data_IF_293460065880
#
_entry.id   IF_293460065880
#
_cell.length_a   1.000
_cell.length_b   1.000
_cell.length_c   1.000
_cell.angle_alpha   90.00
_cell.angle_beta   90.00
_cell.angle_gamma   90.00
#
_symmetry.space_group_name_H-M   'P 1'
#
loop_
_entity.id
_entity.type
_entity.pdbx_description
1 polymer ?
#
# COMPACT_ATOMS: atom_id res chain seq x y z
N UNK A 1 -19.48 -58.36 -44.87
CA UNK A 1 -19.62 -56.90 -45.08
C UNK A 1 -20.56 -55.94 -44.21
N UNK A 2 -20.94 -56.74 -43.60
CA UNK A 2 -21.75 -55.81 -42.38
C UNK A 2 -21.39 -55.26 -40.80
N UNK A 3 -20.03 -55.69 -40.25
CA UNK A 3 -19.17 -55.07 -39.35
C UNK A 3 -18.81 -53.73 -39.30
N UNK A 4 -18.67 -52.89 -41.03
CA UNK A 4 -18.25 -52.07 -41.12
C UNK A 4 -19.53 -50.60 -41.03
N UNK A 5 -20.55 -51.28 -41.12
CA UNK A 5 -21.90 -50.15 -40.82
C UNK A 5 -21.81 -49.91 -39.58
N UNK A 6 -22.03 -50.49 -38.32
CA UNK A 6 -21.98 -50.59 -37.21
C UNK A 6 -21.10 -49.60 -36.44
N UNK A 7 -19.77 -49.89 -36.57
CA UNK A 7 -18.88 -48.94 -35.97
C UNK A 7 -18.93 -47.27 -36.28
N UNK A 8 -19.28 -46.71 -38.06
CA UNK A 8 -19.92 -45.98 -38.02
C UNK A 8 -21.14 -44.96 -37.81
N UNK A 9 -22.07 -45.93 -37.09
CA UNK A 9 -23.56 -45.37 -36.51
C UNK A 9 -22.87 -45.39 -34.84
N UNK A 10 -21.88 -45.55 -34.27
CA UNK A 10 -21.46 -45.63 -33.04
C UNK A 10 -20.76 -44.68 -32.72
N UNK A 11 -20.21 -43.65 -33.87
CA UNK A 11 -18.94 -42.82 -33.62
C UNK A 11 -20.10 -41.01 -33.92
N UNK A 12 -21.10 -41.10 -34.15
CA UNK A 12 -22.15 -40.06 -34.06
C UNK A 12 -22.97 -39.74 -33.63
N UNK A 13 -23.20 -40.62 -32.21
CA UNK A 13 -23.54 -39.94 -30.90
C UNK A 13 -23.15 -40.25 -29.63
N UNK A 14 -21.27 -39.69 -29.81
CA UNK A 14 -20.79 -39.33 -28.86
C UNK A 14 -21.31 -37.07 -28.98
N UNK A 15 -22.67 -37.14 -28.24
CA UNK A 15 -22.78 -35.83 -28.07
C UNK A 15 -21.83 -35.09 -27.80
N UNK A 16 -22.04 -33.93 -28.41
CA UNK A 16 -22.02 -32.15 -27.98
C UNK A 16 -22.21 -32.13 -26.99
N UNK A 17 -20.83 -32.52 -25.98
CA UNK A 17 -20.74 -31.76 -24.43
C UNK A 17 -20.08 -30.66 -25.16
N UNK A 18 -21.33 -29.63 -25.17
CA UNK A 18 -20.99 -28.80 -25.42
C UNK A 18 -19.72 -27.48 -24.14
N UNK A 19 -18.49 -28.12 -24.35
CA UNK A 19 -17.45 -27.76 -23.75
C UNK A 19 -17.07 -26.28 -24.02
N UNK A 20 -18.13 -25.40 -23.84
CA UNK A 20 -18.23 -24.07 -23.45
C UNK A 20 -16.53 -23.78 -23.17
N UNK A 21 -15.86 -23.25 -23.56
CA UNK A 21 -14.70 -22.76 -23.31
C UNK A 21 -14.87 -21.44 -21.87
N UNK A 22 -14.37 -22.25 -21.22
CA UNK A 22 -14.46 -20.86 -19.95
C UNK A 22 -14.10 -19.50 -21.03
N UNK A 23 -15.02 -18.56 -20.94
CA UNK A 23 -14.92 -17.20 -21.10
C UNK A 23 -13.40 -16.31 -20.63
N UNK A 24 -12.59 -16.93 -21.38
CA UNK A 24 -10.75 -16.42 -21.28
C UNK A 24 -11.28 -14.91 -21.77
N UNK A 25 -11.31 -14.00 -20.59
CA UNK A 25 -11.59 -12.38 -20.60
C UNK A 25 -10.17 -12.67 -20.80
N UNK A 26 -9.74 -12.10 -22.46
CA UNK A 26 -8.25 -11.79 -22.90
C UNK A 26 -7.43 -10.90 -21.47
N UNK A 27 -6.96 -11.26 -21.00
CA UNK A 27 -5.57 -10.23 -19.93
C UNK A 27 -5.32 -9.00 -20.75
N UNK A 28 -6.31 -7.76 -20.16
CA UNK A 28 -5.06 -6.62 -20.91
C UNK A 28 -3.95 -6.93 -20.85
N UNK A 29 -3.47 -6.82 -21.99
CA UNK A 29 -1.54 -6.88 -22.41
C UNK A 29 -0.98 -5.75 -21.20
N UNK A 30 -1.74 -4.84 -20.65
CA UNK A 30 -1.14 -4.26 -19.58
C UNK A 30 -1.41 -4.94 -18.16
N UNK A 31 -1.67 -5.89 -18.00
CA UNK A 31 -1.83 -7.33 -16.77
C UNK A 31 -0.74 -7.76 -16.81
N UNK A 32 0.07 -6.64 -15.68
CA UNK A 32 1.46 -7.47 -15.16
C UNK A 32 1.46 -8.93 -14.54
N UNK A 33 2.96 -9.22 -14.83
CA UNK A 33 2.60 -10.61 -15.13
C UNK A 33 2.07 -10.84 -12.87
N UNK A 34 1.78 -11.88 -12.85
CA UNK A 34 1.22 -12.49 -11.44
C UNK A 34 -0.33 -11.38 -11.11
N UNK A 35 -0.82 -10.89 -11.85
CA UNK A 35 -2.29 -10.55 -11.76
C UNK A 35 -3.10 -10.57 -12.79
N UNK A 36 -4.21 -11.33 -12.30
CA UNK A 36 -5.78 -11.61 -12.54
C UNK A 36 -6.48 -10.99 -12.77
N UNK A 37 -7.78 -10.96 -12.92
CA UNK A 37 -8.98 -10.10 -12.79
C UNK A 37 -9.98 -10.98 -12.46
N UNK A 38 -11.19 -10.71 -11.35
CA UNK A 38 -12.26 -12.15 -11.42
C UNK A 38 -13.58 -11.11 -11.39
N UNK A 39 -14.51 -11.36 -11.97
CA UNK A 39 -15.72 -10.65 -11.94
C UNK A 39 -16.65 -11.43 -10.50
N UNK A 40 -16.73 -10.92 -9.63
CA UNK A 40 -17.81 -10.79 -8.64
C UNK A 40 -19.48 -11.71 -8.70
N UNK A 41 -19.40 -12.85 -8.34
CA UNK A 41 -20.93 -13.46 -8.37
C UNK A 41 -21.54 -13.39 -7.45
N UNK A 42 -23.15 -13.32 -7.47
CA UNK A 42 -23.60 -13.41 -6.13
C UNK A 42 -23.32 -14.30 -4.91
N UNK A 43 -23.25 -14.32 -3.78
CA UNK A 43 -22.96 -14.78 -2.88
C UNK A 43 -21.03 -14.79 -2.89
N UNK A 44 -20.72 -13.85 -3.53
CA UNK A 44 -19.13 -14.13 -3.27
C UNK A 44 -18.62 -13.34 -2.16
N UNK A 45 -17.60 -13.53 -1.50
CA UNK A 45 -17.40 -13.21 -0.13
C UNK A 45 -15.61 -13.13 -0.70
N UNK A 46 -15.01 -11.44 0.13
CA UNK A 46 -13.06 -11.63 0.01
C UNK A 46 -12.90 -12.99 0.61
N UNK A 47 -13.00 -13.58 1.34
CA UNK A 47 -12.49 -15.27 1.61
C UNK A 47 -12.55 -16.15 0.92
N UNK A 48 -13.89 -16.20 0.00
CA UNK A 48 -14.35 -17.38 -0.78
C UNK A 48 -13.55 -17.04 -1.82
N UNK A 49 -13.50 -16.19 -2.67
CA UNK A 49 -12.36 -15.75 -3.50
C UNK A 49 -11.08 -15.77 -3.29
N UNK A 50 -10.77 -15.54 -2.62
CA UNK A 50 -9.11 -15.59 -1.95
C UNK A 50 -8.79 -17.29 -2.07
N UNK A 51 -10.07 -18.51 -1.08
CA UNK A 51 -9.02 -19.66 -0.95
C UNK A 51 -9.57 -20.00 -2.09
N UNK A 52 -10.41 -19.63 -3.78
CA UNK A 52 -10.22 -20.02 -4.83
C UNK A 52 -9.20 -19.65 -5.73
N UNK A 53 -8.45 -18.65 -5.06
CA UNK A 53 -7.04 -18.17 -6.21
C UNK A 53 -6.03 -18.46 -4.75
N UNK A 54 -6.36 -19.28 -3.82
CA UNK A 54 -5.51 -19.75 -2.96
C UNK A 54 -4.27 -18.93 -2.57
N UNK A 55 -4.93 -17.82 -2.19
CA UNK A 55 -4.24 -16.48 -1.52
C UNK A 55 -4.53 -16.20 -0.31
N UNK A 56 -4.48 -15.29 0.74
CA UNK A 56 -4.86 -14.78 1.99
C UNK A 56 -6.01 -13.54 1.40
N UNK A 57 -7.26 -13.83 2.29
CA UNK A 57 -8.53 -12.50 2.10
C UNK A 57 -7.69 -11.08 2.34
N UNK A 58 -6.24 -10.91 2.94
CA UNK A 58 -6.05 -10.37 3.42
C UNK A 58 -4.52 -9.37 2.32
N UNK A 59 -4.58 -10.36 1.75
CA UNK A 59 -3.75 -9.83 0.00
C UNK A 59 -5.00 -9.41 -0.62
N UNK A 60 -5.73 -10.15 -1.38
CA UNK A 60 -6.72 -9.45 -1.87
C UNK A 60 -7.66 -8.31 -1.59
N UNK A 61 -7.86 -8.05 0.15
CA UNK A 61 -8.44 -6.70 0.22
C UNK A 61 -7.07 -5.25 -0.02
N UNK A 62 -6.36 -5.77 0.02
CA UNK A 62 -5.43 -4.54 -0.18
C UNK A 62 -5.26 -5.05 -1.70
N UNK A 63 -4.99 -5.20 -2.16
CA UNK A 63 -5.19 -5.45 -3.78
C UNK A 63 -6.26 -4.40 -4.49
N UNK A 64 -7.78 -4.72 -3.75
CA UNK A 64 -8.70 -3.88 -3.87
C UNK A 64 -8.95 -2.72 -3.29
N UNK A 65 -8.10 -2.57 -2.65
CA UNK A 65 -8.31 -1.40 -1.34
C UNK A 65 -9.66 -1.11 -1.21
N UNK A 66 -10.06 -2.49 0.10
CA UNK A 66 -11.44 -2.52 0.68
C UNK A 66 -10.75 -2.99 2.12
N UNK A 67 -11.43 -3.10 2.96
CA UNK A 67 -11.59 -3.57 4.67
C UNK A 67 -13.28 -4.42 4.70
N UNK A 68 -13.72 -4.11 3.87
CA UNK A 68 -15.04 -5.24 3.58
C UNK A 68 -14.31 -6.23 3.32
N UNK A 69 -15.22 -7.65 4.15
CA UNK A 69 -15.13 -8.99 3.01
C UNK A 69 -16.86 -9.28 2.17
N UNK A 70 -18.09 -8.47 2.22
CA UNK A 70 -18.73 -8.64 1.56
C UNK A 70 -18.55 -7.73 -0.01
N UNK A 71 -18.83 -8.26 -0.92
CA UNK A 71 -18.50 -7.88 -2.45
C UNK A 71 -19.82 -7.95 -3.25
N UNK A 72 -20.10 -6.56 -4.03
CA UNK A 72 -21.27 -6.13 -4.55
C UNK A 72 -20.93 -7.30 -5.85
N UNK A 73 -22.13 -8.25 -6.63
CA UNK A 73 -21.81 -8.58 -7.64
C UNK A 73 -21.31 -7.95 -8.88
N UNK A 74 -21.26 -8.15 -9.52
CA UNK A 74 -20.42 -7.91 -10.94
C UNK A 74 -19.60 -6.97 -10.94
N UNK A 75 -18.79 -7.00 -9.90
CA UNK A 75 -17.89 -6.29 -9.75
C UNK A 75 -16.69 -6.69 -10.27
N UNK A 76 -15.77 -6.30 -11.29
CA UNK A 76 -14.60 -6.98 -11.29
C UNK A 76 -13.43 -6.34 -9.94
N UNK A 77 -12.53 -7.53 -9.93
CA UNK A 77 -11.95 -7.20 -8.57
C UNK A 77 -10.55 -8.03 -8.85
N UNK A 78 -9.37 -7.16 -8.80
CA UNK A 78 -7.77 -7.26 -9.11
C UNK A 78 -7.78 -8.61 -7.81
N UNK A 79 -6.73 -9.53 -9.22
CA UNK A 79 -6.35 -11.02 -7.92
C UNK A 79 -4.99 -11.02 -8.25
N UNK A 80 -4.33 -10.47 -7.40
CA UNK A 80 -2.85 -11.71 -7.44
C UNK A 80 -3.12 -13.04 -7.34
N UNK A 81 -1.80 -13.40 -8.16
CA UNK A 81 -1.52 -15.09 -8.04
C UNK A 81 -0.83 -15.65 -6.86
N UNK A 82 -0.13 -14.97 -6.05
CA UNK A 82 0.76 -14.98 -5.08
C UNK A 82 -0.01 -14.28 -4.07
N UNK A 83 0.44 -14.41 -2.72
CA UNK A 83 0.52 -13.48 -1.63
C UNK A 83 1.24 -12.63 -1.77
N UNK A 84 0.94 -10.98 -1.39
CA UNK A 84 2.03 -10.11 -1.06
C UNK A 84 1.07 -8.53 -1.61
N UNK A 85 1.81 -7.90 -2.19
CA UNK A 85 1.26 -6.29 -2.41
C UNK A 85 1.37 -6.15 -3.68
N UNK A 86 0.39 -5.57 -4.39
CA UNK A 86 -0.03 -4.93 -5.88
C UNK A 86 0.57 -3.58 -5.47
N UNK A 87 1.32 -3.15 -6.64
CA UNK A 87 2.35 -2.06 -6.66
C UNK A 87 1.90 -1.17 -7.52
N UNK A 88 1.66 0.31 -7.75
CA UNK A 88 2.27 0.55 -9.24
C UNK A 88 3.36 1.44 -9.04
N UNK A 89 4.38 1.50 -9.61
CA UNK A 89 5.64 1.90 -9.43
C UNK A 89 5.36 3.20 -9.48
N UNK A 90 6.40 4.21 -9.15
CA UNK A 90 6.15 5.96 -9.19
C UNK A 90 7.84 6.06 -9.82
N UNK A 91 7.80 6.95 -10.28
CA UNK A 91 9.41 7.73 -10.62
C UNK A 91 10.26 7.89 -9.17
N UNK A 92 11.34 6.82 -9.58
CA UNK A 92 12.35 6.83 -8.71
C UNK A 92 12.55 5.50 -8.12
N UNK A 93 11.15 4.66 -7.71
CA UNK A 93 11.24 3.50 -7.23
C UNK A 93 12.41 2.15 -8.31
N UNK A 94 12.98 1.90 -7.21
CA UNK A 94 13.40 0.44 -7.51
C UNK A 94 13.06 -0.64 -6.32
N UNK A 95 13.64 -1.87 -6.98
CA UNK A 95 13.33 -3.28 -6.38
C UNK A 95 13.67 -3.32 -5.15
N UNK A 96 14.65 -2.95 -5.04
CA UNK A 96 15.47 -2.62 -3.76
C UNK A 96 14.20 -1.38 -3.03
N UNK A 97 14.69 -0.85 -3.09
CA UNK A 97 13.67 0.39 -1.73
C UNK A 97 12.44 -0.12 -1.70
N UNK A 98 11.89 -0.99 -2.98
CA UNK A 98 10.27 -1.44 -2.45
C UNK A 98 10.01 -2.87 -1.51
N UNK A 99 11.68 -3.56 -1.97
CA UNK A 99 11.32 -4.59 -0.88
C UNK A 99 12.40 -4.21 0.44
N UNK A 100 12.45 -2.96 0.83
CA UNK A 100 13.02 -2.45 1.96
C UNK A 100 11.47 -2.30 2.44
N UNK A 101 10.68 -1.49 1.79
CA UNK A 101 9.66 -0.74 2.22
C UNK A 101 8.26 -1.59 2.61
N UNK A 102 8.37 -2.65 2.12
CA UNK A 102 7.29 -3.48 1.97
C UNK A 102 7.56 -5.01 2.72
N UNK A 103 9.00 -5.29 3.28
CA UNK A 103 9.39 -5.97 4.16
C UNK A 103 9.60 -7.37 3.02
N UNK A 104 9.79 -7.29 1.94
CA UNK A 104 9.85 -8.31 0.62
C UNK A 104 11.43 -8.27 0.28
N UNK A 105 12.11 -9.54 -0.71
CA UNK A 105 13.20 -9.64 -1.27
C UNK A 105 12.75 -9.11 -2.37
N UNK A 106 13.90 -8.22 -2.95
CA UNK A 106 14.37 -7.46 -4.05
C UNK A 106 14.87 -8.85 -5.05
N UNK A 107 15.13 -9.73 -4.56
CA UNK A 107 15.21 -11.03 -5.60
C UNK A 107 14.07 -11.12 -6.18
N UNK A 108 13.03 -11.62 -5.27
CA UNK A 108 11.90 -12.44 -5.67
C UNK A 108 11.00 -11.46 -6.17
N UNK A 109 10.50 -10.13 -5.81
CA UNK A 109 10.51 -8.85 -6.68
C UNK A 109 10.92 -8.85 -8.62
N UNK A 110 12.21 -9.03 -8.55
CA UNK A 110 13.03 -9.17 -9.69
C UNK A 110 12.27 -10.51 -10.84
N UNK A 111 12.85 -11.36 -9.89
CA UNK A 111 12.50 -12.38 -10.57
C UNK A 111 10.66 -13.14 -10.63
N UNK A 112 10.02 -12.38 -9.95
CA UNK A 112 8.34 -12.68 -9.94
C UNK A 112 7.91 -11.96 -11.28
N UNK A 113 8.43 -10.47 -11.26
CA UNK A 113 7.49 -9.55 -12.21
C UNK A 113 8.74 -9.80 -13.64
N UNK A 114 9.70 -10.19 -13.80
CA UNK A 114 10.32 -10.81 -15.24
C UNK A 114 11.12 -9.53 -15.18
N UNK A 115 11.94 -9.06 -14.04
CA UNK A 115 12.06 -7.59 -14.39
C UNK A 115 13.99 -7.82 -14.79
N UNK A 116 14.60 -6.93 -15.16
CA UNK A 116 15.81 -7.54 -15.77
C UNK A 116 16.76 -6.76 -14.42
N UNK A 117 17.65 -7.58 -13.78
CA UNK A 117 18.30 -6.86 -13.07
C UNK A 117 18.91 -6.12 -13.08
N UNK A 118 18.70 -4.96 -11.94
CA UNK A 118 19.05 -3.21 -12.42
C UNK A 118 18.50 -2.60 -13.25
N UNK A 119 17.59 -2.77 -14.22
CA UNK A 119 16.77 -2.59 -14.89
C UNK A 119 15.81 -1.18 -13.93
N UNK A 120 15.44 -0.10 -14.82
CA UNK A 120 14.71 1.05 -13.97
C UNK A 120 13.02 0.22 -14.59
N UNK A 121 12.44 0.09 -13.15
CA UNK A 121 11.15 0.51 -13.16
C UNK A 121 10.12 1.26 -14.16
N UNK A 122 9.61 0.24 -15.01
CA UNK A 122 8.66 1.40 -15.39
C UNK A 122 7.55 1.66 -14.91
N UNK A 123 7.38 3.59 -14.94
CA UNK A 123 6.77 4.25 -14.01
C UNK A 123 4.93 4.21 -14.75
N UNK A 124 4.01 3.70 -13.49
CA UNK A 124 2.84 3.44 -14.56
C UNK A 124 2.51 2.10 -13.99
N UNK A 125 3.31 1.35 -13.84
CA UNK A 125 3.30 -0.22 -14.41
C UNK A 125 2.90 -1.04 -13.18
N UNK A 126 2.26 -1.84 -12.67
CA UNK A 126 1.71 -2.47 -11.69
C UNK A 126 2.66 -3.65 -11.65
N UNK A 127 2.80 -4.30 -10.50
CA UNK A 127 4.02 -5.44 -10.15
C UNK A 127 3.28 -5.93 -9.14
N UNK A 128 3.92 -7.49 -9.08
CA UNK A 128 3.76 -8.14 -7.95
C UNK A 128 4.27 -7.88 -6.83
N UNK A 129 4.60 -7.53 -5.21
CA UNK A 129 5.59 -7.89 -4.73
C UNK A 129 5.45 -8.97 -3.57
N UNK A 130 6.02 -10.40 -4.33
CA UNK A 130 5.42 -11.35 -3.07
C UNK A 130 6.26 -11.04 -1.70
N UNK A 131 4.74 -12.49 -0.96
CA UNK A 131 5.37 -12.17 0.40
C UNK A 131 5.22 -10.90 0.99
N UNK A 132 5.09 -9.68 0.51
CA UNK A 132 5.10 -7.96 0.84
C UNK A 132 3.85 -7.57 1.73
N UNK A 133 4.52 -7.09 2.75
CA UNK A 133 3.29 -6.59 3.49
C UNK A 133 2.85 -4.92 3.25
N UNK A 134 1.66 -4.71 3.25
CA UNK A 134 1.67 -3.47 3.42
C UNK A 134 1.82 -2.43 4.80
N UNK A 135 2.50 -1.37 4.45
CA UNK A 135 2.50 -0.53 5.72
C UNK A 135 1.64 -0.16 6.38
N UNK A 136 1.41 0.18 7.87
CA UNK A 136 -0.10 0.15 8.20
C UNK A 136 -0.42 1.35 8.18
N UNK A 137 0.35 2.65 7.26
CA UNK A 137 -0.40 4.23 6.88
C UNK A 137 -0.92 3.89 5.59
N UNK A 138 -0.79 2.77 4.78
CA UNK A 138 -1.21 2.37 3.41
C UNK A 138 -1.88 1.59 3.22
N UNK A 139 -2.57 1.02 4.72
CA UNK A 139 -3.61 -0.08 4.38
C UNK A 139 -5.13 0.70 4.50
N UNK A 140 -5.64 -0.27 3.81
CA UNK A 140 -7.38 0.60 3.51
C UNK A 140 -8.09 0.34 4.91
N UNK A 141 -8.35 1.47 5.28
CA UNK A 141 -9.22 2.09 6.47
C UNK A 141 -8.35 2.51 7.47
N UNK A 142 -7.23 2.95 7.02
CA UNK A 142 -5.87 3.62 8.13
C UNK A 142 -6.47 4.97 8.21
N UNK A 143 -6.75 5.01 9.80
CA UNK A 143 -6.98 6.80 9.95
C UNK A 143 -5.82 6.88 10.95
N UNK A 144 -4.80 8.38 10.09
CA UNK A 144 -3.53 9.06 10.85
C UNK A 144 -4.19 8.93 11.60
N UNK A 145 -3.40 9.18 13.30
CA UNK A 145 -3.61 9.65 14.57
C UNK A 145 -3.94 11.10 14.03
N UNK A 146 -4.51 12.00 14.66
CA UNK A 146 -4.73 13.41 14.67
C UNK A 146 -3.56 13.88 15.73
N UNK A 147 -2.75 14.34 15.26
CA UNK A 147 -1.53 14.94 15.96
C UNK A 147 -2.79 16.22 16.87
N UNK A 148 -2.61 15.65 18.14
CA UNK A 148 -3.03 16.80 19.13
C UNK A 148 -2.10 17.77 18.73
N UNK A 149 -1.97 19.22 17.93
CA UNK A 149 -1.93 20.32 17.90
C UNK A 149 -2.04 20.63 19.88
N UNK A 150 -1.38 20.31 20.70
CA UNK A 150 -0.62 21.56 21.88
C UNK A 150 -0.78 23.06 21.39
N UNK A 151 -2.41 23.03 21.03
CA UNK A 151 -2.73 24.52 21.09
C UNK A 151 -2.74 25.18 22.20
N UNK A 152 -1.39 26.01 22.30
CA UNK A 152 -1.12 26.47 23.21
C UNK A 152 -2.33 27.49 23.05
N UNK A 153 -3.51 27.54 24.01
CA UNK A 153 -4.42 28.59 24.43
C UNK A 153 -4.50 29.53 24.98
N UNK A 154 -3.09 30.13 24.90
CA UNK A 154 -3.03 31.30 25.87
C UNK A 154 -4.10 31.95 25.14
N UNK A 155 -5.34 32.03 25.91
CA UNK A 155 -6.64 33.05 26.18
C UNK A 155 -5.83 34.38 26.71
N UNK A 156 -5.44 35.32 25.36
CA UNK A 156 -5.19 36.11 25.40
C UNK A 156 -6.74 37.36 26.09
N UNK A 157 -7.28 37.05 27.43
CA UNK A 157 -8.03 37.90 27.83
C UNK A 157 -7.15 39.04 28.62
N UNK A 158 -7.12 40.22 27.55
CA UNK A 158 -6.71 41.31 27.91
C UNK A 158 -7.59 42.10 29.23
N UNK A 159 -7.02 41.66 30.57
CA UNK A 159 -7.74 42.71 31.22
C UNK A 159 -6.54 43.57 31.83
N UNK A 160 -6.36 44.66 31.76
CA UNK A 160 -5.76 46.15 32.36
C UNK A 160 -5.80 46.04 33.33
N UNK A 161 -4.66 45.43 33.97
CA UNK A 161 -4.12 45.86 35.36
C UNK A 161 -2.80 46.04 36.00
N UNK A 162 -2.30 46.91 35.70
CA UNK A 162 -1.05 47.81 36.06
C UNK A 162 -0.35 47.08 37.25
N UNK A 163 0.47 46.15 37.78
CA UNK A 163 1.22 46.09 38.31
C UNK A 163 2.53 45.81 37.80
N UNK A 164 3.72 46.66 38.25
CA UNK A 164 5.00 46.37 37.63
C UNK A 164 5.75 45.49 38.66
N UNK A 165 5.75 44.48 38.53
CA UNK A 165 6.40 42.72 39.51
C UNK A 165 8.06 43.46 38.06
N UNK A 166 8.92 44.15 38.76
CA UNK A 166 10.16 43.32 37.53
C UNK A 166 10.75 42.21 37.85
N UNK A 167 10.25 41.61 36.39
CA UNK A 167 10.90 40.34 36.44
C UNK A 167 12.74 40.20 36.28
N UNK A 168 12.99 40.85 36.98
CA UNK A 168 15.11 41.14 36.20
C UNK A 168 15.40 39.86 36.31
N UNK A 169 15.33 38.22 36.08
CA UNK A 169 15.79 37.55 35.64
C UNK A 169 15.81 37.10 34.94
N UNK A 170 14.71 37.68 33.12
CA UNK A 170 14.79 37.07 31.91
C UNK A 170 15.94 38.02 31.34
N UNK A 171 17.10 38.59 31.41
CA UNK A 171 18.00 39.45 30.56
C UNK A 171 18.89 38.09 29.89
N UNK A 172 18.19 37.96 28.73
CA UNK A 172 19.02 37.68 27.78
C UNK A 172 20.81 37.96 27.81
N UNK A 173 21.73 36.67 27.47
CA UNK A 173 22.65 37.14 27.67
C UNK A 173 23.16 37.99 26.25
N UNK A 174 24.25 38.57 26.50
CA UNK A 174 25.04 39.72 25.24
C UNK A 174 25.38 38.61 24.37
N UNK A 175 24.69 38.97 23.30
CA UNK A 175 24.87 38.08 21.55
C UNK A 175 23.89 37.38 21.25
N UNK A 176 22.95 36.83 22.37
CA UNK A 176 21.80 35.83 22.10
C UNK A 176 20.69 36.72 21.44
N UNK A 177 20.56 36.20 19.76
CA UNK A 177 19.61 36.60 19.34
C UNK A 177 18.08 36.14 19.46
N UNK A 178 17.95 35.04 20.01
CA UNK A 178 16.81 34.66 20.29
C UNK A 178 15.88 34.87 21.47
N UNK A 179 14.53 34.55 21.39
CA UNK A 179 13.62 35.48 22.26
C UNK A 179 13.96 34.74 23.68
N UNK A 180 13.89 35.16 24.83
CA UNK A 180 14.53 34.56 26.11
C UNK A 180 13.19 33.39 26.67
N UNK A 181 13.29 32.57 26.74
CA UNK A 181 12.16 30.90 27.18
C UNK A 181 11.97 30.32 26.17
N UNK A 182 12.30 30.21 25.26
CA UNK A 182 12.10 29.67 23.44
C UNK A 182 13.14 28.35 23.66
N UNK A 183 13.14 27.33 23.20
CA UNK A 183 13.87 25.86 22.93
C UNK A 183 15.49 26.61 22.33
N UNK A 184 15.55 27.47 21.54
CA UNK A 184 16.60 27.55 20.86
C UNK A 184 17.22 28.58 21.56
N UNK A 185 16.61 29.66 22.29
CA UNK A 185 17.68 30.28 23.83
C UNK A 185 17.94 29.51 24.40
N UNK A 186 17.25 28.77 25.09
CA UNK A 186 18.29 27.62 25.83
C UNK A 186 19.34 26.75 25.34
N UNK A 187 19.28 26.32 24.22
CA UNK A 187 20.19 25.64 24.04
C UNK A 187 21.29 26.44 22.99
N UNK A 188 21.54 27.79 22.98
CA UNK A 188 22.31 28.55 22.41
C UNK A 188 22.96 29.11 23.61
N UNK A 189 22.56 29.30 25.71
CA UNK A 189 22.90 29.57 26.57
C UNK A 189 23.83 28.48 27.24
N UNK A 190 23.19 27.25 26.95
CA UNK A 190 23.73 25.84 26.96
C UNK A 190 25.09 25.65 26.33
N UNK A 191 25.26 26.61 25.04
CA UNK A 191 27.06 25.88 24.84
C UNK A 191 27.37 27.09 25.05
N UNK A 192 26.97 27.96 25.31
CA UNK A 192 27.83 29.07 25.97
C UNK A 192 28.54 28.82 27.22
N UNK A 193 27.47 28.57 28.20
CA UNK A 193 28.04 27.83 29.59
C UNK A 193 28.98 26.33 29.36
N UNK A 194 28.98 25.56 28.58
CA UNK A 194 29.65 24.50 28.01
C UNK A 194 31.40 25.12 27.30
N UNK A 195 31.63 26.12 26.73
CA UNK A 195 32.51 26.57 26.18
C UNK A 195 32.40 26.34 24.42
N UNK A 196 31.32 25.82 23.89
CA UNK A 196 31.24 25.19 23.05
C UNK A 196 31.17 26.66 21.93
N UNK A 197 31.51 26.36 20.63
CA UNK A 197 32.00 27.37 19.54
C UNK A 197 30.00 27.20 19.14
N UNK A 198 29.76 28.54 18.76
CA UNK A 198 28.40 28.81 18.67
C UNK A 198 28.05 28.91 17.00
#
# INVERSE_FOLDING_TARGET
SETSLTIKKNLSQNDAEVITKPDIVKPDTSAARGISSYVTKDGDTMESIAKKFKISSQTLRWANNTTSDAVEPNKTLVVPLVDGVVYTIKDGDTAQSLAEKYKTSAERVVLYNDIDDGAKLSTGSRIVLPGGELPENERPGYVAPRSRSYGNRYSSSASSTTTSASRSWLTASVGNRYAAGNCTWYAYERRLQLGRPI
#
